data_IF_991789983683
#
_entry.id   IF_991789983683
#
_cell.length_a   1.000
_cell.length_b   1.000
_cell.length_c   1.000
_cell.angle_alpha   90.00
_cell.angle_beta   90.00
_cell.angle_gamma   90.00
#
_symmetry.space_group_name_H-M   'P 1'
#
loop_
_entity.id
_entity.type
_entity.pdbx_description
1 polymer ?
#
# COMPACT_ATOMS: atom_id res chain seq x y z
N UNK A 1 -4.81 15.56 10.52
CA UNK A 1 -3.67 14.50 10.83
C UNK A 1 -2.41 14.82 10.24
N UNK A 2 -1.49 14.74 10.92
CA UNK A 2 0.17 15.00 9.95
C UNK A 2 0.57 13.43 9.49
N UNK A 3 0.61 13.81 8.54
CA UNK A 3 1.17 12.04 8.30
C UNK A 3 2.77 12.03 7.78
N UNK A 4 3.27 11.30 8.36
CA UNK A 4 4.77 11.16 8.15
C UNK A 4 5.26 10.55 7.02
N UNK A 5 4.41 9.97 6.07
CA UNK A 5 5.05 9.03 4.88
C UNK A 5 4.03 9.76 3.95
N UNK A 6 5.13 10.18 2.67
CA UNK A 6 3.94 10.23 1.78
C UNK A 6 3.12 9.49 0.72
N UNK A 7 3.99 8.08 0.52
CA UNK A 7 3.70 7.08 -0.26
C UNK A 7 4.14 5.74 0.81
N UNK A 8 3.19 4.67 0.63
CA UNK A 8 3.20 3.58 0.76
C UNK A 8 3.10 2.31 0.21
N UNK A 9 3.71 1.44 -0.54
CA UNK A 9 3.87 0.86 -1.98
C UNK A 9 3.30 -0.39 -0.87
N UNK A 10 1.78 -1.24 -0.75
CA UNK A 10 1.42 -2.45 -0.64
C UNK A 10 1.30 -3.31 -1.19
N UNK A 11 2.16 -4.63 -0.95
CA UNK A 11 2.15 -5.47 -1.73
C UNK A 11 3.59 -5.77 -2.92
N UNK A 12 4.37 -5.03 -1.94
CA UNK A 12 5.67 -4.89 -2.72
C UNK A 12 6.65 -6.06 -3.19
N UNK A 13 6.69 -7.18 -2.22
CA UNK A 13 6.91 -8.48 -2.15
C UNK A 13 6.52 -9.30 -3.68
N UNK A 14 5.25 -8.54 -4.14
CA UNK A 14 4.91 -9.22 -5.54
C UNK A 14 5.16 -8.58 -6.90
N UNK A 15 5.29 -9.44 -8.19
CA UNK A 15 6.15 -8.38 -9.53
C UNK A 15 5.62 -6.70 -9.63
N UNK A 16 4.76 -6.59 -9.64
CA UNK A 16 4.79 -5.20 -10.11
C UNK A 16 4.76 -4.36 -8.62
N UNK A 17 4.69 -4.62 -7.73
CA UNK A 17 5.18 -4.10 -6.19
C UNK A 17 6.44 -3.67 -6.36
N UNK A 18 7.76 -4.66 -6.72
CA UNK A 18 9.15 -4.92 -6.64
C UNK A 18 9.07 -4.00 -8.24
N UNK A 19 8.31 -3.85 -9.33
CA UNK A 19 8.90 -2.79 -10.06
C UNK A 19 8.85 -1.29 -9.37
N UNK A 20 7.73 -1.24 -8.65
CA UNK A 20 7.32 -0.09 -7.79
C UNK A 20 8.36 0.83 -7.11
N UNK A 21 9.09 -0.72 -6.12
CA UNK A 21 10.01 -0.18 -5.27
C UNK A 21 11.80 0.07 -6.12
N UNK A 22 11.59 -0.52 -7.31
CA UNK A 22 12.58 -0.15 -8.52
C UNK A 22 13.08 1.03 -8.62
N UNK A 23 11.50 1.16 -9.48
CA UNK A 23 11.36 2.75 -9.68
C UNK A 23 11.58 3.70 -8.56
N UNK A 24 11.30 3.99 -7.74
CA UNK A 24 11.40 4.62 -6.66
C UNK A 24 12.44 5.15 -6.06
N UNK A 25 13.05 3.77 -6.01
CA UNK A 25 14.59 3.67 -5.69
C UNK A 25 15.61 4.28 -6.78
N UNK A 26 15.14 4.55 -8.17
CA UNK A 26 15.88 5.36 -9.22
C UNK A 26 15.64 6.55 -9.46
N UNK A 27 14.56 6.90 -8.52
CA UNK A 27 14.02 8.86 -8.75
C UNK A 27 14.85 9.37 -7.53
N UNK A 28 15.70 10.79 -8.06
CA UNK A 28 15.90 11.75 -7.14
C UNK A 28 14.79 12.57 -6.65
N UNK A 29 13.75 11.76 -5.52
CA UNK A 29 12.65 12.62 -5.38
C UNK A 29 12.87 12.83 -3.46
N UNK A 30 12.26 14.23 -3.34
CA UNK A 30 11.70 14.19 -2.07
C UNK A 30 10.65 13.50 -1.02
N UNK A 31 10.28 12.97 -1.65
CA UNK A 31 8.92 12.15 -1.54
C UNK A 31 9.75 11.13 -0.71
N UNK A 32 8.84 10.98 1.10
CA UNK A 32 9.03 9.68 1.63
C UNK A 32 8.06 8.79 1.68
N UNK A 33 8.94 7.67 1.70
CA UNK A 33 8.27 6.24 0.92
C UNK A 33 8.73 5.29 1.66
N UNK A 34 7.61 3.96 1.75
CA UNK A 34 7.87 2.78 2.85
C UNK A 34 7.38 2.09 1.78
N UNK A 35 7.85 0.49 1.77
CA UNK A 35 7.33 -0.74 1.35
C UNK A 35 6.19 -1.17 2.25
N UNK A 36 5.21 -2.07 2.22
CA UNK A 36 4.80 -3.18 2.85
C UNK A 36 4.11 -4.44 2.72
N UNK A 37 3.29 -5.07 3.36
CA UNK A 37 2.87 -6.37 3.13
C UNK A 37 2.74 -7.60 4.28
N UNK A 38 2.86 -8.32 3.97
CA UNK A 38 2.30 -9.32 4.81
C UNK A 38 3.66 -10.41 5.38
N UNK A 39 4.55 -10.38 4.82
CA UNK A 39 5.95 -11.29 5.09
C UNK A 39 7.13 -10.22 5.31
N UNK A 40 7.69 -9.97 6.43
CA UNK A 40 8.70 -9.02 6.87
C UNK A 40 10.09 -9.55 6.47
N UNK A 41 10.17 -11.07 6.00
CA UNK A 41 11.41 -11.15 5.30
C UNK A 41 11.65 -11.44 3.98
N UNK A 42 10.44 -11.36 3.50
CA UNK A 42 10.06 -10.64 1.93
C UNK A 42 10.25 -9.83 1.61
N UNK A 43 9.76 -8.75 2.40
CA UNK A 43 10.09 -7.17 2.21
C UNK A 43 11.66 -6.89 2.37
N UNK A 44 12.70 -7.22 3.63
CA UNK A 44 13.56 -6.86 3.80
C UNK A 44 14.10 -7.85 3.12
N UNK A 45 14.55 -9.10 2.18
CA UNK A 45 14.76 -8.80 0.85
C UNK A 45 14.34 -8.20 -0.33
N UNK A 46 13.02 -7.38 -0.73
CA UNK A 46 13.09 -6.90 -1.47
C UNK A 46 13.89 -5.66 -1.39
N UNK A 47 14.04 -5.04 -0.35
CA UNK A 47 15.02 -3.83 0.47
C UNK A 47 16.16 -3.76 0.46
N UNK A 48 17.11 -4.61 0.13
CA UNK A 48 18.14 -5.65 -0.01
C UNK A 48 18.40 -5.66 -1.17
N UNK A 49 17.76 -6.07 -2.27
CA UNK A 49 17.95 -6.05 -3.64
C UNK A 49 17.74 -5.34 -4.34
N UNK A 50 17.28 -4.57 -3.92
CA UNK A 50 16.57 -2.94 -4.49
C UNK A 50 17.83 -1.87 -3.80
N UNK A 51 18.84 -2.11 -2.85
CA UNK A 51 19.84 -1.96 -2.06
C UNK A 51 19.07 -0.18 -1.31
N UNK A 52 17.56 -0.24 -1.12
CA UNK A 52 17.00 1.11 -0.45
C UNK A 52 17.00 0.94 0.81
N UNK A 53 17.18 2.18 1.55
CA UNK A 53 17.31 1.92 3.15
C UNK A 53 15.89 2.80 3.58
N UNK A 54 14.67 2.27 3.85
CA UNK A 54 13.41 2.92 3.67
C UNK A 54 13.02 2.00 4.73
N UNK A 55 11.69 2.43 5.27
CA UNK A 55 10.66 1.72 6.47
C UNK A 55 10.17 0.66 6.06
N UNK A 56 9.82 -0.21 6.76
CA UNK A 56 9.18 -1.34 6.37
C UNK A 56 8.21 -2.11 7.30
N UNK A 57 7.00 -1.98 6.72
CA UNK A 57 6.00 -2.29 7.29
C UNK A 57 4.97 -3.38 7.15
N UNK A 58 4.56 -4.24 8.27
CA UNK A 58 4.43 -5.69 7.84
C UNK A 58 2.60 -5.21 8.45
N UNK A 59 1.96 -5.54 7.41
CA UNK A 59 -0.19 -5.52 7.68
C UNK A 59 -0.11 -6.67 6.67
N UNK A 60 -0.87 -7.72 6.94
CA UNK A 60 -2.12 -8.71 6.55
C UNK A 60 -3.37 -7.98 6.31
N UNK A 61 -3.89 -8.32 4.87
CA UNK A 61 -5.07 -7.88 4.50
C UNK A 61 -6.23 -8.30 5.33
N UNK A 62 -6.22 -9.20 5.91
CA UNK A 62 -7.51 -9.21 6.63
C UNK A 62 -6.77 -8.96 8.40
N UNK A 63 -5.93 -8.15 8.70
CA UNK A 63 -6.04 -7.45 10.20
C UNK A 63 -6.22 -5.94 9.63
N UNK A 64 -7.09 -5.61 10.15
CA UNK A 64 -7.98 -4.30 10.24
C UNK A 64 -6.93 -3.03 10.99
N UNK A 65 -6.21 -3.93 12.45
CA UNK A 65 -5.29 -2.80 13.01
C UNK A 65 -4.48 -2.35 12.39
N UNK A 66 -3.47 -3.55 11.48
CA UNK A 66 -2.35 -3.50 11.26
C UNK A 66 -2.38 -2.21 9.90
N UNK A 67 -3.83 -2.64 8.88
CA UNK A 67 -4.20 -1.77 7.87
C UNK A 67 -4.10 -0.48 8.99
N UNK A 68 -4.86 0.23 9.47
CA UNK A 68 -4.77 1.33 10.14
C UNK A 68 -4.07 1.96 10.65
N UNK A 69 -3.02 1.34 10.91
CA UNK A 69 -1.70 2.05 11.95
C UNK A 69 -0.91 2.55 10.57
N UNK A 70 -1.26 1.43 9.39
CA UNK A 70 -0.19 1.85 7.75
C UNK A 70 -1.30 2.75 7.49
N UNK A 71 -2.29 3.08 7.45
CA UNK A 71 -3.33 4.55 6.23
C UNK A 71 -3.14 5.44 7.70
N UNK A 72 -3.24 5.37 8.62
CA UNK A 72 -3.10 7.01 9.55
C UNK A 72 -1.72 7.56 9.28
N UNK A 73 -0.68 6.70 8.51
CA UNK A 73 0.86 7.46 8.57
C UNK A 73 1.35 7.65 7.10
N UNK A 74 -0.01 7.63 6.44
CA UNK A 74 0.49 7.60 4.82
C UNK A 74 -0.85 8.54 4.02
N UNK A 75 -0.14 9.37 3.01
CA UNK A 75 -0.32 10.39 2.51
C UNK A 75 -1.42 9.51 0.99
N UNK A 76 -0.69 8.48 0.30
CA UNK A 76 -1.28 7.86 -0.41
C UNK A 76 -0.88 6.28 -0.17
N UNK A 77 -1.91 5.68 -0.05
CA UNK A 77 -1.54 3.80 -0.58
C UNK A 77 -1.15 3.14 -2.15
N UNK A 78 -0.23 3.07 -2.33
CA UNK A 78 -0.30 2.51 -3.47
C UNK A 78 -0.09 1.19 -3.42
N UNK A 79 -1.59 0.48 -3.89
CA UNK A 79 -1.53 -1.01 -3.73
C UNK A 79 -1.35 -1.73 -4.89
N UNK A 80 -0.61 -2.77 -4.76
CA UNK A 80 -0.02 -4.21 -5.58
C UNK A 80 -1.04 -5.11 -5.48
N UNK A 81 -1.44 -5.46 -4.14
CA UNK A 81 -1.57 -6.52 -3.50
C UNK A 81 -2.75 -7.16 -4.10
N UNK A 82 -2.85 -7.75 -5.23
CA UNK A 82 -4.23 -8.70 -5.71
C UNK A 82 -4.48 -9.82 -5.38
N UNK A 83 -5.11 -10.67 -5.23
CA UNK A 83 -6.61 -10.05 -6.19
C UNK A 83 -7.29 -9.28 -5.25
N UNK A 84 -7.57 -8.32 -5.83
CA UNK A 84 -8.04 -6.83 -4.82
C UNK A 84 -9.73 -7.23 -4.50
N UNK A 85 -10.81 -7.68 -5.10
CA UNK A 85 -12.03 -7.83 -4.97
C UNK A 85 -11.63 -9.01 -3.61
N UNK A 86 -11.00 -9.99 -3.29
CA UNK A 86 -10.74 -10.67 -2.01
C UNK A 86 -10.09 -9.77 -0.97
N UNK A 87 -8.69 -9.15 -0.96
CA UNK A 87 -7.95 -8.52 -0.45
C UNK A 87 -8.07 -6.92 -0.10
N UNK A 88 -8.87 -6.10 -0.89
CA UNK A 88 -8.30 -4.67 -1.06
C UNK A 88 -9.44 -4.20 -0.28
N UNK A 89 -10.92 -4.99 0.01
CA UNK A 89 -11.59 -4.30 0.99
C UNK A 89 -11.50 -3.26 1.76
N UNK A 90 -10.94 -4.15 2.98
CA UNK A 90 -10.63 -3.48 3.84
C UNK A 90 -9.58 -2.51 4.34
N UNK A 91 -8.64 -3.01 3.26
CA UNK A 91 -7.70 -1.57 2.91
C UNK A 91 -7.65 -0.36 2.42
N UNK A 92 -9.11 -0.48 1.59
CA UNK A 92 -9.98 1.16 1.04
C UNK A 92 -10.61 1.38 2.28
N UNK A 93 -11.51 0.85 3.12
CA UNK A 93 -11.95 1.35 3.79
C UNK A 93 -11.37 1.71 5.52
N UNK A 94 -10.51 1.31 5.33
CA UNK A 94 -8.70 1.61 5.99
C UNK A 94 -8.49 3.42 6.05
N UNK A 95 -8.28 3.20 4.55
CA UNK A 95 -7.89 4.47 3.80
C UNK A 95 -9.24 5.59 4.13
N UNK A 96 -10.42 5.17 3.67
CA UNK A 96 -11.41 6.07 4.15
C UNK A 96 -11.33 6.54 5.46
N UNK A 97 -11.44 5.46 6.82
CA UNK A 97 -11.64 6.25 7.67
C UNK A 97 -10.15 6.66 8.35
N UNK A 98 -9.41 6.24 7.71
CA UNK A 98 -8.03 7.25 8.22
C UNK A 98 -7.55 8.30 7.09
N UNK A 99 -8.20 9.00 6.17
CA UNK A 99 -8.51 10.45 5.28
C UNK A 99 -6.89 10.26 4.59
N UNK A 100 -6.92 8.77 4.03
CA UNK A 100 -5.48 8.75 2.90
C UNK A 100 -6.12 8.20 1.89
N UNK A 101 -5.45 8.95 0.68
CA UNK A 101 -5.84 8.28 -0.83
C UNK A 101 -5.34 7.17 -1.01
N UNK A 102 -6.19 6.23 -1.71
CA UNK A 102 -6.09 4.83 -2.31
C UNK A 102 -5.84 4.58 -3.82
N UNK A 103 -4.76 4.18 -4.57
CA UNK A 103 -5.05 3.52 -5.79
C UNK A 103 -4.02 2.32 -6.15
N UNK A 104 -4.95 1.64 -6.91
CA UNK A 104 -4.10 0.55 -7.36
C UNK A 104 -4.26 0.54 -8.84
N UNK A 105 -3.73 -1.13 -9.09
CA UNK A 105 -3.99 -1.22 -10.62
C UNK A 105 -4.90 -2.18 -10.92
N UNK A 106 -6.41 -2.25 -10.58
CA UNK A 106 -7.15 -3.62 -10.34
C UNK A 106 -7.72 -3.08 -12.02
N UNK A 107 -8.37 -3.91 -13.13
CA UNK A 107 -9.39 -4.40 -13.72
C UNK A 107 -10.33 -4.94 -12.92
N UNK A 108 -11.02 -5.27 -11.99
CA UNK A 108 -11.72 -5.71 -11.28
C UNK A 108 -13.06 -4.77 -10.95
N UNK A 109 -13.88 -4.19 -12.46
CA UNK A 109 -14.58 -2.77 -11.78
C UNK A 109 -16.10 -3.24 -11.18
N UNK A 110 -16.24 -4.59 -10.84
CA UNK A 110 -17.31 -4.98 -10.16
C UNK A 110 -16.96 -4.58 -8.79
N UNK A 111 -15.97 -4.29 -8.21
CA UNK A 111 -15.47 -4.42 -7.36
C UNK A 111 -15.48 -3.25 -7.04
N UNK A 112 -14.96 -2.30 -7.61
CA UNK A 112 -14.70 -0.83 -7.84
C UNK A 112 -16.32 -0.02 -7.44
N UNK A 113 -16.97 -0.41 -8.19
CA UNK A 113 -18.24 0.03 -8.64
C UNK A 113 -19.06 -0.38 -6.88
N UNK A 114 -18.89 -1.29 -5.89
CA UNK A 114 -18.98 -1.84 -5.01
C UNK A 114 -18.86 -1.27 -3.99
N UNK A 115 -17.31 -0.07 -4.35
CA UNK A 115 -16.58 0.57 -3.29
C UNK A 115 -17.33 1.77 -3.20
N UNK A 116 -17.12 2.57 -4.58
CA UNK A 116 -18.09 4.09 -4.55
C UNK A 116 -19.04 3.90 -3.98
N UNK A 117 -19.80 3.02 -3.92
CA UNK A 117 -21.27 2.46 -3.65
C UNK A 117 -21.66 2.66 -1.92
N UNK A 118 -20.19 2.06 -1.60
CA UNK A 118 -20.00 1.89 0.35
C UNK A 118 -19.22 3.39 0.96
N UNK A 119 -18.28 4.30 -0.30
CA UNK A 119 -17.51 4.85 0.54
C UNK A 119 -17.86 6.31 0.08
N UNK A 120 -18.89 6.66 -0.98
CA UNK A 120 -18.95 8.03 -2.13
C UNK A 120 -20.28 8.24 -1.92
N UNK A 121 -20.35 8.47 -0.40
CA UNK A 121 -21.95 9.08 -0.31
C UNK A 121 -22.04 10.48 -0.14
#
# INVERSE_FOLDING_TARGET
MNKDIDIIIYGATGFTGQLCVKYFQSLETKVSWAIAGRNLEKLKKVAQENQTNIEILVADADDELALDNLTSRAKVILSSAGPFHRYGSKLVASCVKNNSHYVDITGENFWVKGLIERHHA
#
